data_IF_230308488123
#
_entry.id   IF_230308488123
#
_cell.length_a   1.000
_cell.length_b   1.000
_cell.length_c   1.000
_cell.angle_alpha   90.00
_cell.angle_beta   90.00
_cell.angle_gamma   90.00
#
_symmetry.space_group_name_H-M   'P 1'
#
loop_
_entity.id
_entity.type
_entity.pdbx_description
1 polymer ?
#
# COMPACT_ATOMS: atom_id res chain seq x y z
N UNK A 1 -30.12 13.15 -14.23
CA UNK A 1 -28.64 13.12 -13.92
C UNK A 1 -28.50 11.19 -14.35
N UNK A 2 -27.58 10.90 -15.19
CA UNK A 2 -27.38 9.66 -15.11
C UNK A 2 -26.32 9.24 -14.29
N UNK A 3 -27.00 8.40 -12.80
CA UNK A 3 -25.93 7.94 -11.93
C UNK A 3 -24.27 7.29 -12.91
N UNK A 4 -23.26 7.52 -12.29
CA UNK A 4 -22.02 7.29 -12.65
C UNK A 4 -21.95 5.26 -12.93
N UNK A 5 -21.72 5.39 -14.40
CA UNK A 5 -21.17 3.97 -14.66
C UNK A 5 -20.21 3.91 -13.63
N UNK A 6 -20.69 2.82 -12.83
CA UNK A 6 -19.61 1.78 -12.17
C UNK A 6 -19.71 0.95 -12.74
N UNK A 7 -18.89 0.47 -13.34
CA UNK A 7 -18.03 -0.60 -13.96
C UNK A 7 -18.90 -1.99 -13.08
N UNK A 8 -19.70 -2.64 -13.49
CA UNK A 8 -20.16 -4.17 -12.51
C UNK A 8 -18.59 -4.76 -12.11
N UNK A 9 -18.29 -5.75 -11.34
CA UNK A 9 -17.72 -6.67 -11.24
C UNK A 9 -18.35 -7.65 -12.24
N UNK A 10 -16.87 -7.71 -13.17
CA UNK A 10 -17.52 -9.04 -14.25
C UNK A 10 -16.99 -10.63 -13.26
N UNK A 11 -16.66 -10.44 -11.98
CA UNK A 11 -16.34 -11.61 -11.16
C UNK A 11 -17.32 -11.48 -10.17
N UNK A 12 -18.02 -12.71 -10.11
CA UNK A 12 -19.31 -12.73 -8.79
C UNK A 12 -18.33 -12.63 -7.11
N UNK A 13 -18.54 -11.33 -6.55
CA UNK A 13 -17.89 -11.00 -5.28
C UNK A 13 -18.38 -11.60 -4.39
N UNK A 14 -19.24 -12.68 -3.99
CA UNK A 14 -19.55 -13.20 -3.31
C UNK A 14 -19.24 -14.57 -2.63
N UNK A 15 -18.40 -15.21 -3.53
CA UNK A 15 -17.62 -16.43 -3.22
C UNK A 15 -15.83 -16.23 -2.11
N UNK A 16 -15.86 -16.89 -1.49
CA UNK A 16 -14.54 -17.08 -0.69
C UNK A 16 -13.26 -16.11 -1.24
N UNK A 17 -12.75 -15.18 -0.28
CA UNK A 17 -11.55 -15.13 -0.72
C UNK A 17 -10.40 -15.71 -0.98
N UNK A 18 -10.45 -17.45 -0.91
CA UNK A 18 -9.85 -18.04 -1.68
C UNK A 18 -9.59 -18.26 -3.07
N UNK A 19 -11.22 -17.84 -3.35
CA UNK A 19 -11.34 -17.97 -5.02
C UNK A 19 -10.72 -17.11 -5.61
N UNK A 20 -9.98 -16.07 -5.58
CA UNK A 20 -9.76 -14.97 -6.23
C UNK A 20 -8.45 -14.67 -6.25
N UNK A 21 -7.40 -14.06 -7.55
CA UNK A 21 -6.26 -13.37 -7.20
C UNK A 21 -6.25 -12.28 -6.98
N UNK A 22 -5.66 -12.25 -6.12
CA UNK A 22 -5.09 -10.85 -5.38
C UNK A 22 -4.27 -10.10 -5.70
N UNK A 23 -4.33 -8.89 -6.41
CA UNK A 23 -3.22 -8.22 -6.24
C UNK A 23 -2.34 -7.47 -5.60
N UNK A 24 -1.05 -7.90 -5.37
CA UNK A 24 -0.44 -7.18 -4.51
C UNK A 24 0.97 -6.97 -4.40
N UNK A 25 1.32 -6.02 -3.18
CA UNK A 25 2.66 -6.02 -3.76
C UNK A 25 3.67 -5.94 -2.68
N UNK A 26 4.88 -6.70 -2.72
CA UNK A 26 6.20 -6.72 -1.67
C UNK A 26 6.56 -5.30 -1.64
N UNK A 27 7.06 -5.25 -0.17
CA UNK A 27 8.14 -4.62 0.04
C UNK A 27 8.03 -2.81 -0.23
N UNK A 28 6.22 -2.31 -0.60
CA UNK A 28 5.43 -1.64 -0.91
C UNK A 28 5.87 -0.01 -0.65
N UNK A 29 7.24 -0.23 0.36
CA UNK A 29 7.78 1.18 0.81
C UNK A 29 9.26 1.33 -0.20
N UNK A 30 9.30 1.09 -0.64
CA UNK A 30 10.49 0.78 -1.59
C UNK A 30 10.13 1.39 -3.29
N UNK A 31 10.53 2.24 -3.36
CA UNK A 31 10.78 3.17 -4.97
C UNK A 31 11.98 2.14 -5.75
N UNK A 32 12.56 1.69 -5.15
CA UNK A 32 14.03 1.68 -6.24
C UNK A 32 14.13 -0.22 -5.88
N UNK A 33 15.82 -0.17 -5.54
CA UNK A 33 16.64 -1.43 -4.83
C UNK A 33 16.13 -1.83 -3.35
N UNK A 34 16.62 -2.97 -3.06
CA UNK A 34 16.57 -3.33 -1.95
C UNK A 34 17.30 -2.96 -0.76
N UNK A 35 18.55 -2.84 -1.40
CA UNK A 35 19.63 -2.52 -0.06
C UNK A 35 19.94 -1.05 -0.10
N UNK A 36 19.47 -0.16 -0.90
CA UNK A 36 19.83 1.44 -0.74
C UNK A 36 18.83 2.11 -1.13
N UNK A 37 18.80 3.59 -0.44
CA UNK A 37 17.72 4.41 -0.97
C UNK A 37 16.23 4.98 -0.20
N UNK A 38 15.31 5.24 -0.19
CA UNK A 38 14.65 5.85 0.60
C UNK A 38 13.49 5.25 0.80
N UNK A 39 12.64 4.77 1.77
CA UNK A 39 11.53 4.47 2.19
C UNK A 39 10.45 5.93 1.67
N UNK A 40 9.43 5.85 0.54
CA UNK A 40 8.50 6.34 0.43
C UNK A 40 7.13 6.42 0.51
N UNK A 41 6.11 6.98 1.21
CA UNK A 41 4.84 6.77 1.68
C UNK A 41 3.68 6.90 0.40
N UNK A 42 4.64 7.63 -0.52
CA UNK A 42 3.70 7.95 -2.08
C UNK A 42 3.70 6.95 -2.55
N UNK A 43 4.51 5.93 -2.83
CA UNK A 43 4.85 4.74 -3.50
C UNK A 43 3.57 3.97 -3.34
N UNK A 44 2.68 3.81 -1.70
CA UNK A 44 1.34 3.20 -1.57
C UNK A 44 0.50 3.63 -2.46
N UNK A 45 0.22 5.04 -2.26
CA UNK A 45 -0.87 5.93 -3.03
C UNK A 45 -0.49 5.55 -4.46
N UNK A 46 0.44 5.77 -5.36
CA UNK A 46 0.43 5.39 -6.83
C UNK A 46 0.23 4.19 -7.35
N UNK A 47 0.47 3.15 -5.51
CA UNK A 47 -0.04 1.42 -6.27
C UNK A 47 -1.29 1.32 -5.69
N UNK A 48 -1.81 2.03 -5.18
CA UNK A 48 -3.81 1.89 -4.53
C UNK A 48 -4.55 2.01 -6.17
N UNK A 49 -3.82 3.38 -6.84
CA UNK A 49 -4.17 3.64 -7.92
C UNK A 49 -4.34 2.67 -9.06
N UNK A 50 -2.98 1.84 -8.71
CA UNK A 50 -3.42 0.70 -10.12
C UNK A 50 -4.33 -0.46 -9.25
N UNK A 51 -5.34 -0.39 -8.64
CA UNK A 51 -6.11 -1.25 -7.88
C UNK A 51 -5.66 -2.64 -7.08
N UNK A 52 -4.41 -2.00 -6.65
CA UNK A 52 -3.39 -3.02 -5.58
C UNK A 52 -4.22 -3.26 -4.56
N UNK A 53 -4.60 -4.75 -4.00
CA UNK A 53 -5.47 -4.61 -2.76
C UNK A 53 -4.76 -5.07 -2.07
N UNK A 54 -3.22 -5.60 -1.41
CA UNK A 54 -2.36 -5.83 -0.53
C UNK A 54 -1.26 -5.23 -0.28
N UNK A 55 -0.91 -4.77 0.58
CA UNK A 55 0.88 -3.91 0.40
C UNK A 55 0.99 -4.54 2.02
N UNK A 56 2.41 -3.81 1.91
CA UNK A 56 3.60 -4.86 3.07
C UNK A 56 3.94 -3.33 3.79
N UNK A 57 4.28 -3.65 5.22
CA UNK A 57 4.93 -2.59 5.94
C UNK A 57 6.19 -3.08 6.73
N UNK A 58 7.10 -3.07 6.31
CA UNK A 58 8.23 -3.44 7.38
C UNK A 58 8.33 -2.61 8.38
N UNK A 59 7.63 -3.11 9.78
CA UNK A 59 7.45 -2.30 10.99
C UNK A 59 8.41 -2.53 12.17
N UNK A 60 9.16 -1.53 12.43
CA UNK A 60 10.32 -1.26 13.20
C UNK A 60 9.92 -0.23 14.58
N UNK A 61 10.97 -0.64 15.47
CA UNK A 61 10.91 0.59 16.35
C UNK A 61 11.63 1.84 16.05
N UNK A 62 11.08 3.09 15.88
CA UNK A 62 11.78 4.20 15.97
C UNK A 62 12.01 4.96 17.10
N UNK A 63 12.27 6.44 17.31
CA UNK A 63 12.51 7.39 18.47
C UNK A 63 11.22 7.57 18.84
N UNK A 64 11.23 7.93 20.21
CA UNK A 64 10.05 8.62 21.20
C UNK A 64 8.55 7.27 20.76
N UNK A 65 9.02 6.24 21.11
CA UNK A 65 7.49 5.04 21.02
C UNK A 65 7.03 5.64 19.20
N UNK A 66 7.71 6.37 18.35
CA UNK A 66 6.97 6.18 17.23
C UNK A 66 7.60 5.05 15.86
N UNK A 67 6.66 4.39 15.52
CA UNK A 67 7.62 3.47 14.42
C UNK A 67 7.94 4.00 12.77
N UNK A 68 9.03 3.16 12.81
CA UNK A 68 9.30 3.63 11.11
C UNK A 68 8.78 2.16 10.48
N UNK A 69 9.24 2.81 9.21
CA UNK A 69 9.30 1.30 8.03
C UNK A 69 10.06 1.72 7.31
N UNK A 70 10.91 0.72 7.16
CA UNK A 70 12.61 0.38 6.62
C UNK A 70 12.68 -1.31 6.53
N UNK A 71 13.58 -1.22 5.08
CA UNK A 71 14.25 -2.51 5.37
C UNK A 71 15.24 -2.90 6.20
N UNK A 72 14.75 -3.87 6.86
CA UNK A 72 16.12 -4.31 7.85
C UNK A 72 17.95 -4.77 7.48
N UNK A 73 18.64 -4.40 7.95
CA UNK A 73 19.99 -4.48 7.88
C UNK A 73 20.59 -3.46 6.73
N UNK A 74 19.69 -2.85 6.11
CA UNK A 74 20.05 -2.47 4.54
C UNK A 74 20.26 -0.13 4.74
N UNK A 75 20.68 -0.16 4.02
CA UNK A 75 20.70 1.03 3.46
C UNK A 75 20.10 2.01 3.20
N UNK A 76 18.76 1.58 2.70
CA UNK A 76 17.08 2.03 3.00
C UNK A 76 17.09 2.83 4.19
N UNK A 77 16.60 4.29 3.80
CA UNK A 77 16.06 5.17 4.96
C UNK A 77 15.23 5.18 5.33
N UNK A 78 14.30 5.05 6.50
CA UNK A 78 13.51 4.81 7.14
C UNK A 78 11.97 5.61 6.54
N UNK A 79 11.19 5.48 6.66
CA UNK A 79 10.00 6.84 6.65
C UNK A 79 9.14 6.47 8.20
N UNK A 80 8.21 7.75 8.35
CA UNK A 80 7.41 7.36 9.59
C UNK A 80 6.06 6.19 9.12
N UNK A 81 5.81 5.03 10.09
CA UNK A 81 4.20 4.48 9.92
C UNK A 81 3.26 5.46 9.82
N UNK A 82 3.28 6.68 10.67
CA UNK A 82 2.09 7.61 10.92
C UNK A 82 1.89 8.29 9.32
N UNK A 83 3.27 8.50 8.91
CA UNK A 83 3.05 9.45 7.51
C UNK A 83 2.55 8.62 6.72
N UNK A 84 2.74 7.32 6.41
CA UNK A 84 2.30 6.34 5.08
C UNK A 84 0.97 6.30 5.61
N UNK A 85 -0.29 5.76 6.99
CA UNK A 85 -1.27 5.56 7.49
C UNK A 85 -2.24 7.48 6.69
N UNK A 86 -1.41 8.50 7.15
CA UNK A 86 -2.01 9.75 6.74
C UNK A 86 -2.39 9.85 5.65
N UNK A 87 -1.07 9.68 4.47
CA UNK A 87 -0.85 9.53 3.42
C UNK A 87 -1.90 9.00 2.37
N UNK A 88 -2.24 7.34 3.02
CA UNK A 88 -2.81 6.65 2.16
C UNK A 88 -4.65 6.69 2.19
N UNK A 89 -4.93 7.21 3.12
CA UNK A 89 -6.49 7.25 3.93
C UNK A 89 -7.17 7.71 2.97
N UNK A 90 -7.04 8.84 2.68
CA UNK A 90 -8.31 9.15 1.31
C UNK A 90 -7.89 8.43 -0.16
N UNK A 91 -7.31 7.36 -0.40
CA UNK A 91 -6.73 6.72 -1.22
C UNK A 91 -7.14 5.50 -1.71
N UNK A 92 -7.42 4.44 -0.19
CA UNK A 92 -7.83 3.25 -0.06
C UNK A 92 -8.79 2.48 -0.89
N UNK A 93 -10.26 3.18 -0.96
CA UNK A 93 -11.11 3.10 -1.90
C UNK A 93 -11.27 3.40 -2.92
N UNK A 94 -10.34 4.40 -3.74
CA UNK A 94 -11.15 5.35 -4.81
C UNK A 94 -10.83 4.65 -6.12
N UNK A 95 -9.91 3.61 -6.27
CA UNK A 95 -10.15 3.09 -7.28
C UNK A 95 -11.17 1.59 -6.91
N UNK A 96 -10.96 1.00 -5.73
CA UNK A 96 -11.79 -0.13 -6.49
C UNK A 96 -12.05 0.03 -4.91
N UNK A 97 -13.55 -0.29 -4.39
CA UNK A 97 -14.26 0.09 -3.04
C UNK A 97 -13.86 -1.25 -1.89
#
# INVERSE_FOLDING_TARGET
>A
MKPWCVCQPYQDMTRPLTDYFIKTSHNTYLFGNQVWGDSNPEAYNKLLRTGCRAVELDCYDGDNGRPIVKHAYTLVKPCLFESIIRLIKPNLFSKSP
#
